data_IF_512502203508
#
_entry.id   IF_512502203508
#
_cell.length_a   1.000
_cell.length_b   1.000
_cell.length_c   1.000
_cell.angle_alpha   90.00
_cell.angle_beta   90.00
_cell.angle_gamma   90.00
#
_symmetry.space_group_name_H-M   'P 1'
#
loop_
_entity.id
_entity.type
_entity.pdbx_description
1 polymer ?
#
# COMPACT_ATOMS: atom_id res chain seq x y z
N UNK A 1 -31.29 -28.20 -19.50
CA UNK A 1 -30.21 -28.62 -18.35
C UNK A 1 -28.75 -28.15 -18.92
N UNK A 2 -28.25 -28.47 -19.78
CA UNK A 2 -27.43 -27.87 -20.70
C UNK A 2 -27.40 -26.45 -20.74
N UNK A 3 -28.32 -25.56 -21.24
CA UNK A 3 -28.97 -24.44 -21.72
C UNK A 3 -28.13 -23.42 -20.10
N UNK A 4 -28.71 -24.18 -19.00
CA UNK A 4 -28.37 -23.59 -17.91
C UNK A 4 -27.35 -23.75 -17.20
N UNK A 5 -26.69 -24.61 -17.46
CA UNK A 5 -25.13 -24.64 -16.69
C UNK A 5 -24.30 -23.86 -17.85
N UNK A 6 -24.78 -23.58 -19.28
CA UNK A 6 -23.40 -22.61 -19.72
C UNK A 6 -24.04 -21.39 -19.26
N UNK A 7 -25.02 -20.70 -18.65
CA UNK A 7 -25.21 -19.40 -18.29
C UNK A 7 -24.72 -19.65 -16.63
N UNK A 8 -24.58 -20.51 -16.00
CA UNK A 8 -23.84 -20.37 -14.62
C UNK A 8 -22.54 -20.56 -14.60
N UNK A 9 -22.28 -20.43 -16.00
CA UNK A 9 -19.89 -20.22 -16.50
C UNK A 9 -19.90 -19.48 -16.60
N UNK A 10 -21.24 -19.08 -17.97
CA UNK A 10 -20.43 -17.74 -18.60
C UNK A 10 -20.87 -16.35 -17.82
N UNK A 11 -21.50 -16.54 -17.09
CA UNK A 11 -21.77 -15.34 -16.24
C UNK A 11 -20.68 -14.67 -15.35
N UNK A 12 -20.38 -15.67 -14.71
CA UNK A 12 -18.48 -15.25 -13.10
C UNK A 12 -17.26 -14.86 -14.42
N UNK A 13 -17.51 -15.71 -15.39
CA UNK A 13 -16.65 -15.75 -16.44
C UNK A 13 -16.62 -14.04 -17.02
N UNK A 14 -17.84 -14.01 -17.47
CA UNK A 14 -18.42 -12.36 -17.74
C UNK A 14 -18.02 -11.31 -16.76
N UNK A 15 -18.36 -11.84 -15.56
CA UNK A 15 -18.11 -10.63 -14.85
C UNK A 15 -16.21 -10.41 -14.47
N UNK A 16 -15.46 -11.79 -14.53
CA UNK A 16 -14.72 -11.73 -14.10
C UNK A 16 -13.55 -10.79 -15.54
N UNK A 17 -13.75 -11.25 -16.54
CA UNK A 17 -13.49 -10.14 -17.93
C UNK A 17 -13.59 -8.96 -17.78
N UNK A 18 -14.79 -8.93 -17.34
CA UNK A 18 -14.94 -7.10 -17.04
C UNK A 18 -14.33 -6.63 -15.99
N UNK A 19 -14.25 -7.41 -15.17
CA UNK A 19 -13.35 -6.57 -13.80
C UNK A 19 -11.93 -6.56 -13.72
N UNK A 20 -11.46 -7.40 -14.90
CA UNK A 20 -10.15 -7.25 -15.18
C UNK A 20 -10.02 -6.25 -16.27
N UNK A 21 -10.66 -6.01 -17.45
CA UNK A 21 -10.61 -4.89 -18.06
C UNK A 21 -10.81 -3.69 -17.62
N UNK A 22 -11.65 -3.24 -16.40
CA UNK A 22 -11.84 -1.98 -15.98
C UNK A 22 -10.76 -1.85 -15.03
N UNK A 23 -10.07 -2.67 -14.48
CA UNK A 23 -8.71 -2.78 -13.66
C UNK A 23 -7.92 -1.94 -14.71
N UNK A 24 -7.36 -2.79 -15.72
CA UNK A 24 -6.63 -2.22 -16.61
C UNK A 24 -6.61 -1.00 -17.12
N UNK A 25 -8.05 -0.82 -17.40
CA UNK A 25 -8.05 0.46 -17.58
C UNK A 25 -7.76 2.07 -16.78
N UNK A 26 -8.23 1.48 -15.43
CA UNK A 26 -7.88 1.99 -14.64
C UNK A 26 -6.28 2.59 -14.15
N UNK A 27 -5.74 0.86 -14.50
CA UNK A 27 -4.14 1.02 -13.93
C UNK A 27 -3.49 1.60 -15.13
N UNK A 28 -3.75 1.97 -16.53
CA UNK A 28 -3.44 3.03 -17.56
C UNK A 28 -3.67 4.73 -16.83
N UNK A 29 -4.71 4.58 -17.04
CA UNK A 29 -5.12 6.05 -16.66
C UNK A 29 -4.46 6.29 -15.54
N UNK A 30 -4.32 5.47 -14.23
CA UNK A 30 -3.57 6.02 -13.25
C UNK A 30 -1.68 5.73 -13.23
N UNK A 31 -1.41 5.68 -14.76
CA UNK A 31 -0.08 6.13 -15.60
C UNK A 31 0.47 7.76 -15.49
N UNK A 32 -0.67 8.63 -15.38
CA UNK A 32 -0.62 9.63 -15.86
C UNK A 32 -1.75 10.67 -14.79
N UNK A 33 -2.71 10.11 -14.34
CA UNK A 33 -3.77 10.71 -13.56
C UNK A 33 -3.69 9.88 -12.36
N UNK A 34 -3.98 11.03 -11.25
CA UNK A 34 -3.98 10.92 -9.86
C UNK A 34 -5.39 10.63 -9.32
N UNK A 35 -5.73 8.81 -8.73
CA UNK A 35 -6.71 8.74 -8.31
C UNK A 35 -7.71 9.70 -7.26
N UNK A 36 -8.99 10.09 -7.21
CA UNK A 36 -9.59 10.55 -6.61
C UNK A 36 -9.93 10.66 -5.16
N UNK A 37 -10.23 8.72 -5.36
CA UNK A 37 -9.97 8.19 -3.86
C UNK A 37 -9.98 6.31 -4.57
N UNK A 38 -9.49 5.71 -3.99
CA UNK A 38 -9.24 4.19 -3.86
C UNK A 38 -10.37 3.64 -3.33
N UNK A 39 -10.74 2.26 -3.48
CA UNK A 39 -11.27 1.62 -3.15
C UNK A 39 -11.09 1.36 -1.31
N UNK A 40 -9.83 1.07 -1.50
CA UNK A 40 -9.68 1.08 0.27
C UNK A 40 -10.04 2.25 0.64
N UNK A 41 -10.02 3.47 0.42
CA UNK A 41 -10.55 4.89 0.89
C UNK A 41 -11.56 4.88 1.02
N UNK A 42 -13.11 4.51 0.40
CA UNK A 42 -14.05 4.45 -0.06
C UNK A 42 -14.74 3.14 1.30
N UNK A 43 -13.81 1.83 0.68
CA UNK A 43 -14.34 1.25 2.09
C UNK A 43 -14.21 1.53 4.01
N UNK A 44 -13.06 2.12 4.23
CA UNK A 44 -12.54 2.37 5.16
C UNK A 44 -13.27 3.40 5.89
N UNK A 45 -13.78 4.87 4.77
CA UNK A 45 -14.74 5.86 5.63
C UNK A 45 -16.44 5.27 5.63
N UNK A 46 -16.70 4.19 4.56
CA UNK A 46 -18.10 3.49 4.91
C UNK A 46 -17.83 2.57 6.10
N UNK A 47 -16.71 2.17 6.82
CA UNK A 47 -16.55 1.20 7.41
C UNK A 47 -16.95 2.26 9.48
N UNK A 48 -16.23 2.94 8.78
CA UNK A 48 -16.60 4.18 10.43
C UNK A 48 -17.69 4.74 10.39
N UNK A 49 -18.52 5.00 9.53
CA UNK A 49 -19.82 5.39 9.38
C UNK A 49 -20.43 4.26 9.74
N UNK A 50 -20.28 3.21 9.28
CA UNK A 50 -21.43 2.24 9.90
C UNK A 50 -20.85 1.91 11.46
N UNK A 51 -19.76 1.73 12.03
CA UNK A 51 -18.97 2.09 13.52
C UNK A 51 -19.49 3.26 14.39
N UNK A 52 -20.49 4.54 13.74
CA UNK A 52 -21.17 5.37 14.41
C UNK A 52 -19.82 6.70 14.67
N UNK A 53 -18.49 6.31 13.78
CA UNK A 53 -17.19 7.47 13.53
C UNK A 53 -17.85 8.43 12.81
N UNK A 54 -17.67 9.60 13.19
CA UNK A 54 -17.66 11.05 12.69
C UNK A 54 -16.29 11.10 12.16
N UNK A 55 -16.02 11.13 11.03
CA UNK A 55 -14.33 10.99 10.57
C UNK A 55 -14.76 11.47 9.07
N UNK A 56 -14.20 12.30 8.65
CA UNK A 56 -13.80 13.26 7.12
C UNK A 56 -12.58 12.61 6.54
N UNK A 57 -12.65 12.42 5.45
CA UNK A 57 -11.47 11.81 4.93
C UNK A 57 -10.64 13.19 4.49
N UNK A 58 -9.44 13.06 5.00
CA UNK A 58 -8.09 14.18 4.79
C UNK A 58 -7.33 13.27 3.77
N UNK A 59 -7.17 13.67 2.25
CA UNK A 59 -6.31 13.21 1.23
C UNK A 59 -6.16 14.12 0.07
N UNK A 60 -4.67 14.36 0.00
CA UNK A 60 -4.16 15.32 -0.69
C UNK A 60 -3.39 15.17 -1.80
N UNK A 61 -3.07 14.63 -2.58
CA UNK A 61 -2.03 14.10 -3.47
C UNK A 61 -1.14 15.26 -3.55
N UNK A 62 0.30 14.53 -3.82
CA UNK A 62 1.29 15.01 -3.73
C UNK A 62 2.49 14.30 -4.66
N UNK A 63 2.57 14.73 -5.79
CA UNK A 63 4.01 14.30 -6.39
C UNK A 63 5.36 13.91 -5.90
N UNK A 64 5.41 12.84 -6.82
CA UNK A 64 6.63 11.81 -6.29
C UNK A 64 7.91 12.88 -5.78
N UNK A 65 7.72 13.25 -6.56
CA UNK A 65 9.27 14.70 -6.86
C UNK A 65 9.22 15.51 -5.22
N UNK A 66 8.14 15.93 -5.01
CA UNK A 66 7.73 16.69 -3.79
C UNK A 66 7.69 16.35 -2.22
N UNK A 67 7.52 14.61 -2.39
CA UNK A 67 7.71 13.79 -1.17
C UNK A 67 8.97 14.01 -0.54
N UNK A 68 9.42 14.08 1.05
CA UNK A 68 10.97 14.21 1.16
C UNK A 68 11.27 12.61 0.98
N UNK A 69 12.59 12.42 0.67
CA UNK A 69 13.71 11.28 0.14
C UNK A 69 13.82 10.06 1.97
N UNK A 70 13.83 10.89 2.79
CA UNK A 70 13.62 10.13 3.87
C UNK A 70 12.62 9.60 4.14
N UNK A 71 11.27 10.01 3.98
CA UNK A 71 9.66 9.25 3.59
C UNK A 71 9.64 7.94 2.79
N UNK A 72 10.26 7.96 1.34
CA UNK A 72 10.60 7.34 0.72
C UNK A 72 11.58 6.19 1.06
N UNK A 73 12.64 6.43 1.58
CA UNK A 73 14.18 5.65 2.20
C UNK A 73 13.35 4.69 3.42
N UNK A 74 12.73 5.76 4.15
CA UNK A 74 11.83 4.78 5.56
C UNK A 74 10.69 3.85 5.06
N UNK A 75 10.10 4.01 4.07
CA UNK A 75 8.98 3.04 3.91
C UNK A 75 9.65 1.92 2.94
N UNK A 76 10.76 1.89 1.94
CA UNK A 76 11.29 1.12 1.40
C UNK A 76 11.81 0.24 2.06
N UNK A 77 13.08 0.89 3.18
CA UNK A 77 13.55 -0.15 4.12
C UNK A 77 12.71 -0.94 5.13
N UNK A 78 11.12 -0.42 5.39
CA UNK A 78 10.12 -1.10 6.26
C UNK A 78 9.05 -1.90 5.68
N UNK A 79 9.09 -1.62 4.61
CA UNK A 79 7.95 -2.69 3.98
C UNK A 79 8.31 -3.39 2.71
N UNK A 80 9.14 -3.27 1.50
CA UNK A 80 9.93 -3.66 0.77
C UNK A 80 11.27 -3.48 0.52
N UNK A 81 12.42 -3.47 1.23
CA UNK A 81 13.54 -3.32 1.12
C UNK A 81 14.21 -3.64 -0.23
N UNK A 82 13.78 -4.19 -0.79
CA UNK A 82 14.09 -4.63 -2.55
C UNK A 82 13.50 -4.30 -3.27
N UNK A 83 12.46 -3.30 -3.07
CA UNK A 83 11.30 -2.53 -4.01
C UNK A 83 11.84 -2.38 -5.61
N UNK A 84 13.12 -1.67 -5.80
CA UNK A 84 13.54 -1.18 -6.71
C UNK A 84 14.03 -2.10 -7.58
N UNK A 85 14.47 -4.19 -7.42
CA UNK A 85 14.45 -4.81 -7.83
C UNK A 85 14.00 -6.07 -8.27
N UNK A 86 12.58 -5.70 -8.26
CA UNK A 86 12.33 -6.72 -8.67
C UNK A 86 10.94 -5.89 -9.35
N UNK A 87 9.84 -7.65 -10.06
CA UNK A 87 8.78 -7.24 -11.06
C UNK A 87 7.28 -7.28 -10.08
N UNK A 88 7.35 -6.96 -8.83
CA UNK A 88 5.88 -6.58 -8.00
C UNK A 88 6.18 -8.01 -7.40
N UNK A 89 6.96 -8.90 -7.06
CA UNK A 89 7.05 -10.24 -6.68
C UNK A 89 8.61 -10.50 -5.94
N UNK A 90 8.66 -10.01 -4.19
CA UNK A 90 9.71 -10.30 -3.68
C UNK A 90 10.11 -12.04 -3.42
N UNK A 91 10.14 -12.79 -4.52
CA UNK A 91 10.33 -14.34 -4.17
C UNK A 91 11.22 -14.56 -3.12
N UNK A 92 12.81 -14.01 -2.79
CA UNK A 92 13.17 -14.15 -1.59
C UNK A 92 12.77 -13.69 -0.65
N UNK A 93 12.15 -12.57 -0.64
CA UNK A 93 11.62 -11.92 1.03
C UNK A 93 10.27 -12.61 1.52
N UNK A 94 9.62 -13.49 0.39
CA UNK A 94 8.31 -14.42 0.59
C UNK A 94 9.20 -15.79 1.29
N UNK A 95 10.21 -16.08 0.84
CA UNK A 95 11.00 -17.63 1.32
C UNK A 95 11.20 -17.28 2.67
N UNK A 96 11.70 -16.03 2.80
CA UNK A 96 12.68 -15.89 4.62
C UNK A 96 11.50 -15.09 5.44
N UNK A 97 9.94 -14.95 4.77
CA UNK A 97 9.30 -14.64 5.87
C UNK A 97 8.29 -16.20 5.69
N UNK A 98 8.28 -17.23 5.10
CA UNK A 98 7.61 -18.32 5.50
C UNK A 98 8.64 -19.16 6.00
N UNK A 99 10.07 -18.79 6.20
CA UNK A 99 11.17 -19.80 7.13
C UNK A 99 11.24 -18.99 8.66
N UNK A 100 11.01 -17.43 8.11
CA UNK A 100 10.61 -17.12 9.54
C UNK A 100 9.13 -17.55 10.61
N UNK A 101 8.45 -17.79 9.95
CA UNK A 101 7.04 -17.89 10.72
C UNK A 101 7.33 -19.44 10.81
N UNK A 102 7.45 -20.24 9.71
CA UNK A 102 7.49 -21.34 10.57
C UNK A 102 8.44 -22.19 11.69
N UNK A 103 9.62 -21.27 11.84
CA UNK A 103 10.81 -21.07 12.91
C UNK A 103 9.88 -20.93 14.74
N UNK A 104 9.05 -19.77 13.86
CA UNK A 104 8.45 -19.23 15.07
C UNK A 104 7.07 -19.32 15.65
N UNK A 105 6.32 -21.10 14.73
CA UNK A 105 5.30 -21.44 15.23
C UNK A 105 4.27 -20.46 15.09
N UNK A 106 4.33 -18.72 14.60
CA UNK A 106 3.51 -17.81 14.87
C UNK A 106 4.03 -17.06 13.13
N UNK A 107 2.56 -16.49 12.93
CA UNK A 107 3.04 -15.25 11.43
C UNK A 107 3.47 -13.98 11.61
N UNK A 108 4.80 -13.79 12.17
CA UNK A 108 5.62 -12.77 12.46
C UNK A 108 6.12 -11.71 11.56
N UNK A 109 5.94 -12.33 10.07
CA UNK A 109 6.88 -11.70 8.56
C UNK A 109 5.62 -11.73 7.92
N UNK A 110 4.81 -10.48 7.07
CA UNK A 110 4.50 -10.25 6.12
C UNK A 110 5.61 -10.56 4.91
N UNK A 111 4.83 -11.30 3.64
CA UNK A 111 5.89 -11.14 2.46
C UNK A 111 4.97 -10.53 1.06
N UNK A 112 4.04 -9.29 1.61
CA UNK A 112 3.94 -8.24 0.37
C UNK A 112 4.55 -7.42 0.01
N UNK A 113 4.81 -6.81 -0.81
CA UNK A 113 5.49 -5.88 -1.24
C UNK A 113 4.54 -4.69 -1.38
N UNK A 114 5.10 -3.59 -1.56
CA UNK A 114 4.59 -2.45 -2.36
C UNK A 114 3.78 -2.76 -3.07
N UNK A 115 4.03 -3.53 -4.54
CA UNK A 115 2.90 -3.29 -5.66
C UNK A 115 1.59 -4.10 -4.83
N UNK A 116 2.06 -5.10 -4.30
CA UNK A 116 0.88 -5.60 -3.87
C UNK A 116 -0.18 -5.39 -2.93
N UNK A 117 0.72 -4.43 -1.86
CA UNK A 117 -0.43 -3.61 -0.99
C UNK A 117 -0.91 -2.65 -1.61
N UNK A 118 -0.02 -1.65 -2.84
CA UNK A 118 -0.99 -0.77 -3.31
C UNK A 118 -2.17 -1.47 -4.76
N UNK A 119 -2.20 -2.87 -4.88
CA UNK A 119 -3.23 -3.27 -5.93
C UNK A 119 -4.10 -3.27 -4.73
N UNK A 120 -3.96 -3.51 -3.91
CA UNK A 120 -5.19 -3.96 -2.44
C UNK A 120 -5.61 -2.65 -2.52
N UNK A 121 -4.99 -1.79 -2.46
CA UNK A 121 -5.52 -0.39 -1.97
C UNK A 121 -6.30 0.28 -2.83
N UNK A 122 -5.72 -0.06 -3.86
CA UNK A 122 -6.75 0.65 -5.11
C UNK A 122 -7.69 0.00 -5.81
N UNK A 123 -8.13 -1.39 -5.32
CA UNK A 123 -9.08 -2.01 -6.16
C UNK A 123 -9.65 -3.09 -5.38
N UNK A 124 -9.24 -2.90 -4.48
CA UNK A 124 -9.83 -4.86 -3.98
C UNK A 124 -10.12 -4.15 -2.19
N UNK A 125 -10.48 -5.59 -1.32
CA UNK A 125 -11.60 -5.04 -0.28
C UNK A 125 -10.25 -5.85 0.68
N UNK A 126 -10.67 -5.77 2.51
CA UNK A 126 -9.90 -6.69 3.12
C UNK A 126 -9.74 -7.85 3.54
N UNK A 127 -11.11 -8.70 3.00
CA UNK A 127 -11.57 -10.11 2.87
C UNK A 127 -10.47 -11.00 2.84
N UNK A 128 -10.08 -11.87 3.65
CA UNK A 128 -9.51 -12.46 3.80
C UNK A 128 -9.34 -14.36 3.41
N UNK A 129 -9.13 -13.78 1.81
CA UNK A 129 -10.10 -14.82 1.07
C UNK A 129 -8.36 -15.43 -0.31
N UNK A 130 -8.30 -16.58 -0.73
CA UNK A 130 -6.98 -17.16 -1.52
C UNK A 130 -7.74 -16.68 -2.87
N UNK A 131 -8.96 -16.47 -3.11
CA UNK A 131 -9.21 -15.75 -4.40
C UNK A 131 -9.23 -14.27 -4.55
N UNK A 132 -9.28 -13.57 -3.54
CA UNK A 132 -8.77 -12.18 -3.38
C UNK A 132 -7.05 -12.39 -3.05
N UNK A 133 -6.28 -13.00 -2.96
CA UNK A 133 -5.15 -12.98 -2.96
C UNK A 133 -4.49 -13.06 -4.48
N UNK A 134 -5.37 -13.97 -4.88
CA UNK A 134 -5.07 -14.78 -6.75
C UNK A 134 -5.27 -13.25 -7.83
N UNK A 135 -6.37 -12.24 -7.16
CA UNK A 135 -6.26 -11.35 -7.67
C UNK A 135 -5.51 -10.00 -7.63
N UNK A 136 -5.45 -9.95 -6.18
CA UNK A 136 -4.03 -9.00 -6.34
C UNK A 136 -2.40 -9.26 -6.46
N UNK A 137 -2.66 -10.19 -6.49
CA UNK A 137 -1.61 -10.93 -7.90
C UNK A 137 -1.58 -10.99 -9.06
N UNK A 138 -2.78 -10.98 -9.72
CA UNK A 138 -2.81 -10.88 -11.03
C UNK A 138 -2.53 -8.66 -11.44
N UNK A 139 -3.31 -8.10 -10.61
CA UNK A 139 -3.54 -6.39 -11.00
C UNK A 139 -1.99 -6.47 -10.08
N UNK A 140 -1.08 -6.79 -9.45
CA UNK A 140 0.42 -6.54 -9.17
C UNK A 140 1.04 -6.91 -10.35
N UNK A 141 0.56 -7.86 -11.36
CA UNK A 141 1.49 -8.38 -12.58
C UNK A 141 1.23 -7.29 -13.49
N UNK A 142 -0.60 -7.35 -13.32
CA UNK A 142 -0.81 -5.84 -14.39
C UNK A 142 -0.19 -4.20 -14.69
N UNK A 143 -0.18 -4.03 -13.06
CA UNK A 143 0.47 -2.91 -12.61
C UNK A 143 2.16 -2.49 -13.21
N UNK A 144 3.18 -3.88 -12.76
CA UNK A 144 4.20 -3.91 -13.06
C UNK A 144 4.94 -4.16 -14.39
N UNK A 145 3.91 -4.38 -15.38
CA UNK A 145 4.25 -4.47 -16.76
C UNK A 145 3.73 -3.63 -17.84
N UNK A 146 3.18 -2.14 -16.97
CA UNK A 146 2.49 -1.47 -18.11
C UNK A 146 3.12 0.18 -16.81
N UNK A 147 3.51 0.00 -16.06
CA UNK A 147 3.71 1.24 -14.84
C UNK A 147 5.01 1.46 -14.33
N UNK A 148 5.84 2.57 -14.33
CA UNK A 148 6.82 2.78 -13.82
C UNK A 148 6.87 2.59 -12.69
N UNK A 149 8.28 2.03 -11.60
CA UNK A 149 8.48 1.83 -9.99
C UNK A 149 8.24 3.17 -9.78
N UNK A 150 8.87 4.50 -9.87
CA UNK A 150 8.38 5.51 -9.48
C UNK A 150 7.01 6.03 -9.30
N UNK A 151 6.61 5.93 -10.57
CA UNK A 151 4.82 6.30 -10.60
C UNK A 151 3.92 4.97 -9.75
N UNK A 152 4.64 3.47 -9.33
CA UNK A 152 4.08 2.54 -8.95
C UNK A 152 3.99 3.02 -7.04
N UNK A 153 5.11 3.75 -6.51
CA UNK A 153 5.90 4.08 -5.29
C UNK A 153 4.78 5.55 -5.05
N UNK A 154 4.58 6.02 -5.77
CA UNK A 154 3.90 7.77 -5.79
C UNK A 154 2.77 7.43 -5.72
N UNK A 155 2.20 6.24 -6.13
CA UNK A 155 0.44 6.31 -5.79
C UNK A 155 0.10 4.85 -4.81
N UNK A 156 1.46 4.90 -4.48
CA UNK A 156 1.39 4.12 -3.14
C UNK A 156 1.50 4.89 -1.71
N UNK A 157 2.53 5.80 -1.75
CA UNK A 157 2.70 6.73 -1.05
C UNK A 157 1.45 7.63 -0.80
N UNK A 158 0.72 7.88 -1.60
CA UNK A 158 -0.52 8.99 -1.83
C UNK A 158 -2.04 7.85 -1.34
N UNK A 159 -1.91 6.61 -1.06
CA UNK A 159 -2.55 5.80 -0.86
C UNK A 159 -2.71 5.26 0.92
N UNK A 160 -1.61 5.23 1.26
CA UNK A 160 -1.32 4.46 2.71
C UNK A 160 -2.58 5.40 3.20
N UNK A 161 -2.75 4.13 4.39
CA UNK A 161 -3.80 5.18 5.81
C UNK A 161 -2.95 5.01 6.99
N UNK A 162 -2.73 6.22 7.27
CA UNK A 162 -1.73 6.79 8.36
C UNK A 162 -2.77 7.23 9.64
N UNK A 163 -4.20 7.20 10.15
CA UNK A 163 -4.98 7.73 11.03
C UNK A 163 -6.06 6.98 10.78
N UNK A 164 -7.28 6.96 11.21
CA UNK A 164 -8.25 7.60 11.34
C UNK A 164 -8.66 8.68 9.82
N UNK A 165 -9.60 8.15 9.12
CA UNK A 165 -9.36 8.96 7.95
C UNK A 165 -8.39 9.91 7.07
N UNK A 166 -7.30 9.48 7.27
CA UNK A 166 -6.00 9.98 7.32
C UNK A 166 -5.29 9.18 6.34
N UNK A 167 -5.14 9.87 4.92
CA UNK A 167 -4.76 9.03 4.11
C UNK A 167 -3.37 9.81 2.96
N UNK A 168 -2.45 9.43 2.55
CA UNK A 168 -1.41 10.04 1.71
C UNK A 168 -0.65 10.46 2.85
N UNK A 169 0.62 10.78 1.91
CA UNK A 169 2.33 11.65 3.01
C UNK A 169 1.92 12.91 2.99
N UNK A 170 1.01 13.39 2.61
CA UNK A 170 0.84 15.08 2.77
C UNK A 170 0.04 15.10 3.76
N UNK A 171 -1.44 14.54 3.71
CA UNK A 171 -2.30 14.67 4.91
C UNK A 171 -1.50 14.17 6.07
N UNK A 172 -1.05 12.62 6.20
CA UNK A 172 -0.29 12.29 7.68
C UNK A 172 0.90 13.77 7.73
N UNK A 173 1.92 13.83 6.37
CA UNK A 173 2.62 15.20 7.45
C UNK A 173 1.98 16.21 8.01
N UNK A 174 0.64 16.88 7.34
CA UNK A 174 0.06 17.58 8.17
C UNK A 174 -0.49 17.35 9.18
N UNK A 175 -0.81 16.22 9.37
CA UNK A 175 -1.70 16.09 10.67
C UNK A 175 -1.12 15.36 11.86
N UNK A 176 0.11 14.58 11.31
CA UNK A 176 1.47 14.88 12.56
C UNK A 176 2.49 15.45 13.35
N UNK A 177 2.49 16.35 11.82
CA UNK A 177 3.99 17.55 12.14
C UNK A 177 3.37 19.03 12.19
N UNK A 178 2.43 18.89 11.12
CA UNK A 178 1.97 20.39 11.47
C UNK A 178 2.39 20.91 9.77
N UNK A 179 3.88 20.54 8.96
CA UNK A 179 4.78 20.52 7.73
C UNK A 179 4.33 19.55 6.66
N UNK A 180 4.52 20.53 5.42
CA UNK A 180 4.61 19.25 4.02
C UNK A 180 5.16 18.74 4.57
N UNK A 181 4.97 17.40 3.51
CA UNK A 181 5.65 16.27 3.53
C UNK A 181 7.10 16.07 2.77
N UNK A 182 7.63 17.32 2.12
CA UNK A 182 8.43 17.43 1.51
C UNK A 182 9.85 17.62 2.62
N UNK A 183 9.19 17.97 3.70
CA UNK A 183 9.88 18.44 4.85
C UNK A 183 10.45 17.94 5.98
N UNK A 184 9.73 16.62 5.62
CA UNK A 184 10.11 15.38 6.84
C UNK A 184 11.63 15.53 6.95
N UNK A 185 12.00 15.35 8.96
CA UNK A 185 13.02 14.63 9.25
C UNK A 185 13.32 13.14 9.13
N UNK A 186 14.20 12.74 9.27
CA UNK A 186 14.36 11.48 9.32
C UNK A 186 13.71 10.83 9.93
N UNK A 187 13.50 11.33 11.37
CA UNK A 187 12.95 10.74 12.49
C UNK A 187 11.47 10.78 12.21
N UNK A 188 11.03 11.98 11.91
CA UNK A 188 9.15 12.23 11.79
C UNK A 188 9.17 11.18 10.37
N UNK A 189 10.21 10.83 9.14
CA UNK A 189 9.82 10.10 8.58
C UNK A 189 9.70 8.46 8.84
N UNK A 190 10.45 7.99 9.75
CA UNK A 190 10.82 7.06 10.38
C UNK A 190 9.87 6.35 11.49
N UNK A 191 8.94 7.29 11.99
CA UNK A 191 8.46 7.59 13.12
C UNK A 191 6.50 7.30 12.36
N UNK A 192 6.60 7.85 11.10
CA UNK A 192 5.27 8.00 10.73
C UNK A 192 5.27 6.52 9.84
N UNK A 193 6.58 5.69 9.39
CA UNK A 193 6.47 4.49 8.50
C UNK A 193 6.52 3.08 9.53
N UNK A 194 6.72 3.73 10.82
CA UNK A 194 6.71 2.71 11.89
C UNK A 194 5.17 2.51 12.28
N UNK A 195 3.99 3.42 12.04
CA UNK A 195 2.75 3.01 11.73
C UNK A 195 2.38 2.64 10.76
N UNK A 196 3.07 2.04 9.61
CA UNK A 196 1.75 1.93 8.01
C UNK A 196 1.41 0.66 8.48
N UNK A 197 1.96 -0.85 9.45
CA UNK A 197 1.58 -1.55 9.18
C UNK A 197 0.32 -1.93 10.38
N UNK A 198 -0.35 -1.36 10.91
CA UNK A 198 -1.48 -1.05 11.94
C UNK A 198 -1.51 0.37 12.57
N UNK A 199 -2.11 1.39 11.76
CA UNK A 199 -2.31 2.52 11.61
C UNK A 199 -3.37 3.09 12.79
N UNK A 200 -4.47 2.40 12.96
CA UNK A 200 -5.59 2.86 14.07
C UNK A 200 -5.31 2.65 15.08
N UNK A 201 -4.44 1.29 15.51
CA UNK A 201 -3.83 0.97 16.28
C UNK A 201 -2.61 1.70 17.39
N UNK A 202 -2.18 2.59 16.46
CA UNK A 202 -1.08 3.29 16.69
C UNK A 202 -2.12 4.34 16.72
N UNK A 203 -3.19 4.70 15.90
CA UNK A 203 -3.61 6.15 16.88
C UNK A 203 -4.58 6.25 18.06
N UNK A 204 -4.78 5.18 18.46
CA UNK A 204 -4.98 4.53 19.91
C UNK A 204 -4.32 4.54 21.27
N UNK A 205 -2.73 3.98 20.26
CA UNK A 205 -1.59 3.45 21.25
C UNK A 205 -0.37 4.61 20.93
N UNK A 206 -0.20 5.94 20.42
CA UNK A 206 0.62 6.68 20.41
C UNK A 206 2.13 6.54 20.45
N UNK A 207 2.09 6.39 22.04
CA UNK A 207 3.02 6.40 22.78
C UNK A 207 3.43 5.02 22.97
N UNK A 208 3.23 3.54 22.26
CA UNK A 208 3.84 2.48 22.60
C UNK A 208 4.72 2.08 22.20
N UNK A 209 5.47 0.98 23.34
CA UNK A 209 6.79 0.35 23.14
C UNK A 209 7.19 -0.08 21.70
N UNK A 210 6.43 -0.54 21.63
CA UNK A 210 5.98 -1.39 20.21
C UNK A 210 6.22 -0.46 18.97
N UNK A 211 5.72 0.90 18.85
CA UNK A 211 6.19 1.62 17.84
C UNK A 211 7.46 2.52 18.21
N UNK A 212 7.82 3.15 18.89
CA UNK A 212 9.47 3.27 19.18
C UNK A 212 10.60 2.26 18.57
N UNK A 213 10.38 1.20 19.35
CA UNK A 213 10.92 0.13 18.91
C UNK A 213 11.01 -0.11 17.40
N UNK A 214 9.98 -0.17 16.38
CA UNK A 214 9.87 -0.06 15.18
C UNK A 214 10.28 1.14 14.54
N UNK A 215 10.19 2.06 14.90
CA UNK A 215 10.83 3.57 14.46
C UNK A 215 12.46 3.57 14.59
N UNK A 216 12.82 3.13 15.53
CA UNK A 216 14.39 3.00 15.77
C UNK A 216 14.75 1.70 14.74
N UNK A 217 13.92 0.98 14.57
CA UNK A 217 14.46 0.10 13.21
C UNK A 217 14.26 0.32 11.93
N UNK A 218 13.27 1.24 11.62
CA UNK A 218 13.24 2.11 10.33
C UNK A 218 14.73 2.74 10.41
N UNK A 219 14.58 3.81 11.64
CA UNK A 219 16.10 4.86 11.57
C UNK A 219 17.31 3.97 10.76
N UNK A 220 17.91 2.48 11.68
CA UNK A 220 18.62 2.26 11.06
C UNK A 220 18.85 1.52 9.81
N UNK A 221 17.61 1.44 9.23
CA UNK A 221 17.49 0.91 7.79
C UNK A 221 17.61 1.87 6.34
N UNK A 222 17.05 2.81 6.86
CA UNK A 222 16.38 3.33 6.04
C UNK A 222 18.20 4.57 5.06
N UNK A 223 18.89 4.06 5.66
CA UNK A 223 20.09 4.32 5.18
C UNK A 223 20.83 3.85 3.68
N UNK A 224 20.28 2.46 4.26
CA UNK A 224 20.73 1.48 2.81
C UNK A 224 19.64 1.38 1.79
N UNK A 225 18.30 2.21 2.04
CA UNK A 225 17.07 1.63 0.97
C UNK A 225 17.83 2.58 -1.08
N UNK A 226 17.30 1.43 -1.37
CA UNK A 226 17.65 2.57 -3.05
C UNK A 226 16.08 2.63 -3.44
N UNK A 227 16.39 3.85 -3.82
CA UNK A 227 14.98 4.65 -4.47
C UNK A 227 14.75 3.51 -6.06
N UNK A 228 13.70 3.54 -6.52
CA UNK A 228 13.28 3.25 -7.72
C UNK A 228 14.40 4.72 -8.45
N UNK A 229 14.62 4.27 -9.76
CA UNK A 229 15.20 5.52 -10.78
C UNK A 229 13.97 5.81 -11.31
N UNK A 230 14.08 7.46 -11.49
CA UNK A 230 12.85 8.14 -11.96
C UNK A 230 13.39 7.81 -13.69
N UNK A 231 12.77 7.54 -14.35
CA UNK A 231 13.47 7.39 -15.94
C UNK A 231 13.01 8.51 -16.83
N UNK A 232 12.84 10.08 -15.98
CA UNK A 232 12.99 11.38 -16.45
C UNK A 232 14.20 12.12 -15.82
N UNK A 233 14.95 11.99 -16.58
CA UNK A 233 15.71 13.43 -16.90
C UNK A 233 15.98 13.55 -18.63
#
# INVERSE_FOLDING_TARGET
>A
MFRIIKWLIALPVGIFIFFNAYVYGNIITYRAVAPHQTAFMSMRMKQFEQEGRDVALDYRWMPYNRISVNLKKALIASEDARFAGHGGFDWGGIQNAIRRNRNSGKVKAGGSTISQQLAKNLFLNESRSYIRKGEEAAITAMMEAVTDKDRIFELYLNSIEWHYGVFGAEAASRYFYQIPAAKLTKQQAAKLTARVPAPLYYADHPKSKRLRNKTNIVLRRMGSAELPESDTD
#
